data_IF_849290210141
#
_entry.id   IF_849290210141
#
_cell.length_a   1.000
_cell.length_b   1.000
_cell.length_c   1.000
_cell.angle_alpha   90.00
_cell.angle_beta   90.00
_cell.angle_gamma   90.00
#
_symmetry.space_group_name_H-M   'P 1'
#
loop_
_entity.id
_entity.type
_entity.pdbx_description
1 polymer ?
#
# COMPACT_ATOMS: atom_id res chain seq x y z
N UNK A 1 11.74 3.25 -24.13
CA UNK A 1 10.81 3.25 -22.83
C UNK A 1 10.89 4.51 -22.39
N UNK A 2 10.03 5.59 -22.79
CA UNK A 2 9.29 6.69 -21.86
C UNK A 2 9.82 6.59 -20.46
N UNK A 3 10.86 7.51 -20.10
CA UNK A 3 11.44 7.67 -19.39
C UNK A 3 10.10 8.57 -18.13
N UNK A 4 9.71 7.99 -16.88
CA UNK A 4 8.77 8.59 -15.85
C UNK A 4 8.97 10.04 -15.75
N UNK A 5 8.02 10.65 -15.49
CA UNK A 5 8.14 11.87 -15.07
C UNK A 5 7.82 12.27 -13.75
N UNK A 6 8.94 12.86 -13.20
CA UNK A 6 8.56 12.79 -11.08
C UNK A 6 7.63 14.19 -11.07
N UNK A 7 6.04 14.04 -10.64
CA UNK A 7 5.55 14.86 -10.26
C UNK A 7 5.77 15.98 -9.40
N UNK A 8 5.58 17.22 -9.24
CA UNK A 8 5.54 18.18 -8.42
C UNK A 8 4.66 18.08 -7.50
N UNK A 9 4.98 17.99 -6.12
CA UNK A 9 3.93 18.10 -5.14
C UNK A 9 3.54 19.59 -4.73
N UNK A 10 3.83 20.58 -5.12
CA UNK A 10 3.03 21.69 -5.00
C UNK A 10 1.39 21.70 -5.62
N UNK A 11 1.36 21.20 -6.84
CA UNK A 11 0.40 21.20 -7.43
C UNK A 11 -0.48 19.67 -7.56
N UNK A 12 -0.04 19.38 -6.78
CA UNK A 12 -1.56 18.32 -6.34
C UNK A 12 -2.77 19.22 -6.13
N UNK A 13 -4.17 18.77 -6.97
CA UNK A 13 -5.03 19.16 -7.16
C UNK A 13 -6.14 18.89 -5.95
N UNK A 14 -6.50 19.91 -5.49
CA UNK A 14 -7.52 19.49 -4.11
C UNK A 14 -8.99 19.04 -4.62
N UNK A 15 -9.28 18.76 -5.34
CA UNK A 15 -10.52 18.06 -5.55
C UNK A 15 -10.11 16.75 -6.77
N UNK A 16 -10.46 15.55 -6.38
CA UNK A 16 -10.11 14.28 -7.38
C UNK A 16 -10.76 14.06 -8.90
N UNK A 17 -10.26 14.29 -9.57
CA UNK A 17 -10.90 13.93 -11.14
C UNK A 17 -11.96 12.88 -10.97
N UNK A 18 -12.88 13.04 -11.94
CA UNK A 18 -14.13 11.79 -12.04
C UNK A 18 -13.40 10.59 -12.22
N UNK A 19 -12.47 10.50 -12.92
CA UNK A 19 -11.55 8.73 -13.02
C UNK A 19 -11.16 8.33 -12.01
N UNK A 20 -11.26 8.81 -10.80
CA UNK A 20 -10.84 8.32 -9.61
C UNK A 20 -11.86 7.47 -9.33
N UNK A 21 -12.98 7.84 -9.12
CA UNK A 21 -14.25 7.10 -9.00
C UNK A 21 -14.44 5.87 -9.31
N UNK A 22 -13.61 4.57 -9.96
CA UNK A 22 -13.01 3.88 -10.38
C UNK A 22 -12.34 3.24 -9.62
N UNK A 23 -11.22 4.18 -9.37
CA UNK A 23 -10.51 3.72 -8.39
C UNK A 23 -10.90 3.69 -7.02
N UNK A 24 -11.99 4.31 -6.40
CA UNK A 24 -11.99 4.29 -5.16
C UNK A 24 -13.33 2.68 -5.16
N UNK A 25 -13.37 2.64 -6.44
CA UNK A 25 -14.80 0.84 -6.21
C UNK A 25 -13.60 -0.23 -6.10
N UNK A 26 -12.48 0.16 -6.72
CA UNK A 26 -11.68 -0.44 -6.95
C UNK A 26 -10.76 -1.09 -5.57
N UNK A 27 -10.67 0.25 -4.57
CA UNK A 27 -9.44 0.10 -3.41
C UNK A 27 -10.89 -0.34 -2.47
N UNK A 28 -11.79 -0.29 -2.61
CA UNK A 28 -13.08 -0.47 -1.84
C UNK A 28 -12.84 -2.19 -1.84
N UNK A 29 -13.07 -2.75 -3.04
CA UNK A 29 -12.81 -4.04 -3.00
C UNK A 29 -11.48 -5.21 -2.72
N UNK A 30 -10.50 -4.42 -2.74
CA UNK A 30 -9.29 -4.72 -2.18
C UNK A 30 -8.94 -4.50 -0.62
N UNK A 31 -9.47 -3.62 -0.12
CA UNK A 31 -9.53 -3.25 1.23
C UNK A 31 -10.87 -4.32 2.11
N UNK A 32 -11.66 -5.38 1.19
CA UNK A 32 -12.45 -6.16 1.60
C UNK A 32 -11.72 -7.06 1.64
N UNK A 33 -10.91 -7.69 0.71
CA UNK A 33 -10.29 -8.72 0.16
C UNK A 33 -9.02 -9.22 1.51
N UNK A 34 -8.48 -7.67 1.32
CA UNK A 34 -7.02 -7.99 2.56
C UNK A 34 -7.28 -8.00 3.92
N UNK A 35 -8.41 -7.70 4.06
CA UNK A 35 -9.56 -7.57 5.56
C UNK A 35 -9.86 -9.18 5.60
N UNK A 36 -10.32 -9.54 4.99
CA UNK A 36 -10.92 -11.29 4.84
C UNK A 36 -10.14 -12.14 5.01
N UNK A 37 -8.72 -11.83 4.19
CA UNK A 37 -7.20 -12.53 4.42
C UNK A 37 -6.94 -12.27 5.84
N UNK A 38 -6.54 -11.45 6.62
CA UNK A 38 -5.70 -11.06 7.84
C UNK A 38 -7.05 -11.36 9.16
N UNK A 39 -8.10 -11.40 8.47
CA UNK A 39 -9.66 -11.96 9.58
C UNK A 39 -9.05 -13.41 9.84
N UNK A 40 -9.22 -14.70 8.74
CA UNK A 40 -8.75 -15.85 8.55
C UNK A 40 -7.85 -16.00 8.78
N UNK A 41 -6.34 -15.47 8.29
CA UNK A 41 -4.91 -15.75 9.41
C UNK A 41 -5.02 -15.66 10.83
N UNK A 42 -6.18 -14.58 10.98
CA UNK A 42 -5.41 -14.64 12.46
C UNK A 42 -6.52 -15.64 13.28
N UNK A 43 -7.56 -15.72 12.64
CA UNK A 43 -8.53 -17.19 13.15
C UNK A 43 -7.84 -18.53 13.14
N UNK A 44 -6.67 -19.09 12.46
CA UNK A 44 -5.65 -19.60 12.09
C UNK A 44 -4.93 -19.49 13.28
N UNK A 45 -4.41 -18.45 13.38
CA UNK A 45 -3.19 -18.58 14.15
C UNK A 45 -3.12 -17.26 15.15
N UNK A 46 -4.11 -17.29 16.29
CA UNK A 46 -4.28 -15.95 17.28
C UNK A 46 -3.17 -15.49 17.84
N UNK A 47 -2.06 -15.97 17.71
CA UNK A 47 -0.69 -15.14 18.55
C UNK A 47 0.24 -14.76 17.07
N UNK A 48 -0.03 -15.07 15.97
CA UNK A 48 0.30 -14.30 14.67
C UNK A 48 1.46 -12.73 15.23
N UNK A 49 0.43 -12.08 15.32
CA UNK A 49 0.82 -10.50 15.70
C UNK A 49 2.01 -10.76 16.94
N UNK A 50 2.40 -11.70 17.55
CA UNK A 50 3.47 -11.69 18.98
C UNK A 50 4.89 -12.21 18.79
N UNK A 51 4.64 -12.97 17.24
CA UNK A 51 5.60 -13.87 16.88
C UNK A 51 6.97 -12.83 16.30
N UNK A 52 7.82 -12.28 17.43
CA UNK A 52 8.60 -11.53 16.61
C UNK A 52 10.21 -11.97 15.47
N UNK A 53 10.02 -13.34 15.42
CA UNK A 53 10.98 -13.73 15.24
C UNK A 53 11.35 -14.17 13.39
N UNK A 54 10.23 -13.39 12.56
CA UNK A 54 9.83 -13.56 11.36
C UNK A 54 10.66 -12.46 10.45
N UNK A 55 11.76 -12.92 9.16
CA UNK A 55 12.76 -12.02 8.79
C UNK A 55 12.32 -11.03 8.05
N UNK A 56 11.36 -10.73 8.35
CA UNK A 56 10.24 -9.19 7.45
C UNK A 56 9.91 -7.99 8.62
N UNK A 57 10.97 -8.02 9.61
CA UNK A 57 10.88 -6.90 10.21
C UNK A 57 10.09 -5.24 9.69
N UNK A 58 11.24 -5.38 8.56
CA UNK A 58 10.91 -3.88 7.64
C UNK A 58 9.63 -3.57 7.55
N UNK A 59 8.85 -4.64 7.48
CA UNK A 59 7.39 -4.27 7.21
C UNK A 59 6.35 -4.05 8.81
N UNK A 60 6.82 -4.71 9.41
CA UNK A 60 5.95 -4.90 10.71
C UNK A 60 6.30 -3.58 11.47
N UNK A 61 4.92 -3.12 12.29
CA UNK A 61 4.67 -1.94 12.89
C UNK A 61 4.47 -2.85 14.68
N UNK A 62 5.31 -2.31 15.60
CA UNK A 62 5.44 -2.23 17.09
C UNK A 62 3.37 -2.43 17.25
N UNK A 63 2.87 -1.78 16.42
CA UNK A 63 1.46 -1.67 17.12
C UNK A 63 0.20 -1.76 15.63
N UNK A 64 -0.97 -2.40 16.02
CA UNK A 64 -1.43 -1.82 14.33
C UNK A 64 -1.86 -0.55 14.38
N UNK A 65 -1.61 0.26 13.36
CA UNK A 65 -1.75 1.69 12.50
C UNK A 65 -3.63 1.64 13.24
N UNK A 66 -4.18 3.40 13.53
CA UNK A 66 -5.21 3.53 13.88
C UNK A 66 -5.82 3.40 12.69
N UNK A 67 -5.76 3.60 11.58
CA UNK A 67 -6.51 3.56 10.47
C UNK A 67 -6.69 2.30 9.76
N UNK A 68 -7.95 2.30 9.19
CA UNK A 68 -8.65 0.84 8.44
C UNK A 68 -7.61 0.78 6.83
N UNK A 69 -7.47 -0.12 6.43
CA UNK A 69 -7.05 -0.47 5.06
C UNK A 69 -7.71 0.31 4.40
N UNK A 70 -9.15 0.57 4.16
CA UNK A 70 -9.40 1.35 3.20
C UNK A 70 -9.44 2.78 3.88
N UNK A 71 -9.17 3.64 4.13
CA UNK A 71 -9.13 4.74 4.82
C UNK A 71 -7.74 4.96 4.39
N UNK A 72 -6.75 4.09 4.52
CA UNK A 72 -5.35 3.98 4.22
C UNK A 72 -4.78 4.27 2.97
N UNK A 73 -5.48 3.11 2.11
CA UNK A 73 -5.72 3.05 0.36
C UNK A 73 -6.72 4.60 0.10
N UNK A 74 -7.19 5.07 0.86
CA UNK A 74 -8.08 5.92 0.33
C UNK A 74 -6.73 7.58 0.34
N UNK A 75 -6.21 7.83 1.06
CA UNK A 75 -5.44 8.44 1.55
C UNK A 75 -4.18 8.59 0.39
N UNK A 76 -3.29 7.55 0.38
CA UNK A 76 -2.43 7.13 -0.67
C UNK A 76 -3.27 7.36 -1.88
N UNK A 77 -4.37 6.97 -2.31
CA UNK A 77 -4.79 7.39 -3.70
C UNK A 77 -5.44 8.93 -3.94
N UNK A 78 -6.10 9.51 -3.20
CA UNK A 78 -6.11 10.17 -2.63
C UNK A 78 -4.65 11.59 -3.37
N UNK A 79 -3.61 11.50 -2.83
CA UNK A 79 -2.80 11.86 -3.39
C UNK A 79 -1.70 11.64 -4.07
N UNK A 80 -1.64 10.63 -4.60
CA UNK A 80 -0.38 9.65 -5.43
C UNK A 80 -1.48 10.03 -7.05
N UNK A 81 -2.72 10.03 -6.79
CA UNK A 81 -3.78 9.51 -8.29
C UNK A 81 -3.09 8.57 -8.94
N UNK A 82 -3.36 6.84 -8.63
CA UNK A 82 -2.73 5.97 -9.52
C UNK A 82 -4.08 5.50 -10.56
N UNK A 83 -4.00 5.07 -11.66
CA UNK A 83 -4.92 4.44 -12.32
C UNK A 83 -5.94 3.30 -11.92
N UNK A 84 -6.77 2.54 -11.96
CA UNK A 84 -7.34 1.44 -11.21
C UNK A 84 -6.58 0.05 -11.95
N UNK A 85 -6.20 0.30 -12.90
CA UNK A 85 -5.23 -0.82 -13.11
C UNK A 85 -3.77 -0.67 -12.51
N UNK A 86 -3.30 0.35 -12.06
CA UNK A 86 -1.94 0.49 -11.09
C UNK A 86 -2.61 0.23 -9.76
N UNK A 87 -3.46 0.00 -9.15
CA UNK A 87 -3.91 -0.30 -8.12
C UNK A 87 -4.16 -1.78 -7.83
N UNK A 88 -4.78 -2.35 -9.02
CA UNK A 88 -5.06 -3.82 -9.23
C UNK A 88 -3.73 -4.62 -8.73
N UNK A 89 -2.57 -3.79 -9.97
CA UNK A 89 -1.48 -4.37 -10.00
C UNK A 89 -0.65 -4.86 -8.49
N UNK A 90 -0.57 -3.71 -7.85
CA UNK A 90 -0.34 -3.59 -6.52
C UNK A 90 -0.69 -5.08 -5.87
N UNK A 91 -2.01 -5.50 -6.22
CA UNK A 91 -2.37 -6.35 -5.18
C UNK A 91 -1.73 -7.76 -5.80
N UNK A 92 -1.65 -7.52 -7.20
CA UNK A 92 -0.67 -9.27 -7.70
C UNK A 92 0.47 -9.05 -6.91
N UNK A 93 1.24 -8.03 -6.78
CA UNK A 93 2.37 -7.81 -6.03
C UNK A 93 2.49 -8.44 -4.66
N UNK A 94 1.82 -7.61 -3.96
CA UNK A 94 0.96 -8.43 -2.65
C UNK A 94 1.12 -10.15 -2.48
N UNK A 95 0.36 -10.66 -3.50
CA UNK A 95 0.05 -11.97 -3.53
C UNK A 95 1.65 -12.39 -3.86
N UNK A 96 1.78 -12.01 -4.76
CA UNK A 96 2.91 -12.37 -4.48
C UNK A 96 4.47 -12.68 -3.98
N UNK A 97 4.73 -11.10 -2.86
CA UNK A 97 4.97 -11.15 -2.24
C UNK A 97 5.13 -12.16 -0.96
N UNK A 98 3.48 -12.10 -0.54
CA UNK A 98 3.07 -12.87 0.28
C UNK A 98 3.38 -14.91 -0.08
N UNK A 99 3.31 -15.31 -1.51
CA UNK A 99 3.54 -16.73 -1.38
C UNK A 99 5.10 -17.05 -1.94
N UNK A 100 5.40 -16.28 -2.31
CA UNK A 100 7.54 -16.46 -2.31
C UNK A 100 8.12 -16.13 -1.02
N UNK A 101 7.88 -15.52 -0.61
CA UNK A 101 8.19 -15.14 1.05
C UNK A 101 7.42 -16.25 2.23
N UNK A 102 7.00 -16.42 1.94
CA UNK A 102 5.41 -16.99 2.88
C UNK A 102 5.46 -15.87 3.85
N UNK A 103 4.81 -14.88 3.38
CA UNK A 103 4.24 -13.78 4.75
C UNK A 103 2.88 -13.83 5.03
N UNK A 104 2.36 -14.06 6.19
CA UNK A 104 1.20 -13.94 6.11
C UNK A 104 0.78 -12.53 6.76
N UNK A 105 -0.40 -12.00 5.79
CA UNK A 105 -0.44 -10.77 6.21
C UNK A 105 -1.60 -10.33 7.45
N UNK A 106 -0.95 -9.60 8.61
CA UNK A 106 -1.80 -8.93 9.46
C UNK A 106 -1.92 -7.41 9.89
N UNK A 107 -2.65 -6.97 10.57
CA UNK A 107 -2.66 -5.61 11.05
C UNK A 107 -1.20 -4.72 11.41
N UNK A 108 -0.62 -5.71 11.45
CA UNK A 108 0.46 -5.11 12.15
C UNK A 108 1.51 -4.79 10.71
N UNK A 109 1.40 -5.15 9.91
CA UNK A 109 2.34 -5.42 8.43
C UNK A 109 1.47 -4.92 7.45
N UNK A 110 0.42 -5.34 6.88
CA UNK A 110 -0.80 -4.69 6.08
C UNK A 110 -0.21 -3.05 5.25
N UNK A 111 0.06 -2.34 6.26
CA UNK A 111 0.49 -1.32 5.68
C UNK A 111 1.25 -0.51 5.20
N UNK A 112 2.09 -1.37 5.78
CA UNK A 112 3.73 -1.03 4.74
C UNK A 112 4.11 -2.30 3.62
N UNK A 113 2.97 -3.27 3.76
CA UNK A 113 3.20 -3.79 2.22
C UNK A 113 2.15 -3.07 1.35
N UNK A 114 0.92 -2.30 1.76
CA UNK A 114 0.46 -1.75 0.87
C UNK A 114 1.19 -0.56 0.14
N UNK A 115 1.90 0.17 0.86
CA UNK A 115 2.09 1.24 0.40
C UNK A 115 3.29 1.21 -0.58
N UNK A 116 4.31 -0.05 -0.37
CA UNK A 116 5.18 -0.24 -0.99
C UNK A 116 4.81 -1.14 -2.30
N UNK A 117 3.98 -1.83 -1.84
CA UNK A 117 3.30 -2.49 -3.54
C UNK A 117 2.98 -1.34 -4.44
N UNK A 118 1.85 -0.61 -4.05
CA UNK A 118 1.21 0.53 -4.33
C UNK A 118 2.27 1.16 -5.11
N UNK A 119 3.31 1.90 -4.42
CA UNK A 119 4.74 2.92 -5.15
C UNK A 119 5.34 2.11 -6.05
N UNK A 120 5.56 0.56 -5.51
CA UNK A 120 6.27 0.22 -6.91
C UNK A 120 5.53 -0.20 -7.90
N UNK A 121 4.29 -0.48 -7.87
CA UNK A 121 3.05 -0.28 -9.30
C UNK A 121 2.71 0.88 -9.80
N UNK A 122 2.87 1.99 -9.03
CA UNK A 122 2.84 3.31 -9.83
C UNK A 122 4.03 3.75 -10.32
N UNK A 123 5.09 3.31 -9.78
CA UNK A 123 6.48 3.51 -10.25
C UNK A 123 6.66 2.42 -11.98
N UNK A 124 6.57 1.46 -11.89
CA UNK A 124 6.52 0.60 -13.01
C UNK A 124 5.58 1.00 -13.98
N UNK A 125 4.17 1.01 -13.74
CA UNK A 125 3.12 0.98 -14.87
C UNK A 125 2.86 2.73 -15.27
N UNK A 126 3.22 3.99 -14.56
CA UNK A 126 2.46 5.21 -14.28
C UNK A 126 3.41 5.80 -15.36
N UNK A 127 3.21 6.61 -15.90
CA UNK A 127 4.60 7.75 -16.95
C UNK A 127 4.59 8.80 -15.77
N UNK A 128 4.00 9.23 -14.47
CA UNK A 128 4.51 10.09 -14.10
C UNK A 128 4.01 9.67 -12.29
N UNK A 129 5.22 9.70 -11.41
CA UNK A 129 5.08 9.68 -10.28
C UNK A 129 6.12 10.73 -9.35
N UNK A 130 5.76 10.27 -8.32
CA UNK A 130 6.02 11.55 -7.11
C UNK A 130 7.33 11.32 -6.62
N UNK A 131 7.92 11.99 -5.87
CA UNK A 131 9.13 11.62 -5.16
C UNK A 131 9.13 10.27 -3.80
N UNK A 132 10.60 9.71 -3.56
CA UNK A 132 10.18 9.03 -2.17
C UNK A 132 9.83 9.48 -1.28
N UNK A 133 10.30 10.43 -0.84
CA UNK A 133 9.76 11.66 0.46
C UNK A 133 8.59 12.17 0.50
N UNK A 134 7.60 12.33 -0.68
CA UNK A 134 6.03 12.24 -0.69
C UNK A 134 5.77 11.38 -0.42
N UNK A 135 5.80 10.29 -1.20
CA UNK A 135 5.05 8.69 -0.98
C UNK A 135 5.54 8.11 0.82
N UNK A 136 6.33 8.44 1.41
CA UNK A 136 7.16 8.10 2.71
C UNK A 136 5.93 9.38 3.62
N UNK A 137 6.09 10.38 3.01
CA UNK A 137 5.11 11.27 3.86
C UNK A 137 3.38 10.87 3.59
N UNK A 138 3.16 10.79 2.79
CA UNK A 138 1.95 10.39 2.41
C UNK A 138 1.40 9.37 3.43
N UNK A 139 2.53 7.81 3.39
CA UNK A 139 2.09 6.86 4.13
C UNK A 139 3.11 6.84 5.75
N UNK A 140 2.84 8.19 5.94
CA UNK A 140 3.11 8.27 7.63
C UNK A 140 4.11 7.28 8.22
N UNK A 141 5.48 7.34 6.94
CA UNK A 141 6.72 7.19 7.79
C UNK A 141 7.86 7.44 7.42
N UNK A 142 8.94 7.82 8.20
CA UNK A 142 9.92 7.91 7.56
C UNK A 142 10.87 8.06 5.79
N UNK A 143 11.30 9.09 5.51
CA UNK A 143 12.07 8.37 3.98
C UNK A 143 13.06 7.83 4.42
N UNK A 144 13.70 7.28 5.71
CA UNK A 144 14.60 6.15 6.05
C UNK A 144 13.86 5.03 6.30
N UNK A 145 12.92 4.81 6.59
CA UNK A 145 11.62 3.50 6.89
C UNK A 145 11.54 3.29 5.64
N UNK A 146 11.16 4.37 4.51
CA UNK A 146 10.89 3.95 3.42
C UNK A 146 11.67 3.27 2.34
N UNK A 147 12.78 4.14 2.55
CA UNK A 147 14.15 3.53 1.54
C UNK A 147 14.66 2.31 1.96
N UNK A 148 14.74 1.61 3.13
CA UNK A 148 14.63 0.41 3.66
C UNK A 148 13.95 -0.44 4.31
#
# INVERSE_FOLDING_TARGET
>A
MKKAKLLDEANVPKNPPIYLQETLVTITKIADILTDIITENLNQSPNLEHDSDNYFDYFTCKRPPHISILDYLSRIVKYSRPESGTVTLSLSFIDKLTKRQNILLTNINIHRIILTSLVIAIKCNEDEYYSNSFYAKVGGITLKEFIY
#
